data_IF_167913564049
#
_entry.id   IF_167913564049
#
_cell.length_a   1.000
_cell.length_b   1.000
_cell.length_c   1.000
_cell.angle_alpha   90.00
_cell.angle_beta   90.00
_cell.angle_gamma   90.00
#
_symmetry.space_group_name_H-M   'P 1'
#
loop_
_entity.id
_entity.type
_entity.pdbx_description
1 polymer ?
#
# COMPACT_ATOMS: atom_id res chain seq x y z
N UNK A 1 -5.84 -10.07 -26.38
CA UNK A 1 -5.11 -9.37 -25.41
C UNK A 1 -6.17 -9.71 -24.04
N UNK A 2 -5.00 -10.29 -23.04
CA UNK A 2 -5.61 -10.54 -21.93
C UNK A 2 -6.23 -9.65 -20.77
N UNK A 3 -7.44 -9.69 -20.11
CA UNK A 3 -8.03 -9.00 -19.45
C UNK A 3 -7.09 -9.18 -17.49
N UNK A 4 -7.33 -7.75 -17.12
CA UNK A 4 -6.19 -7.62 -16.02
C UNK A 4 -6.56 -8.80 -14.58
N UNK A 5 -6.18 -9.75 -14.41
CA UNK A 5 -6.46 -10.32 -13.25
C UNK A 5 -7.00 -9.76 -11.85
N UNK A 6 -8.05 -10.01 -11.49
CA UNK A 6 -8.78 -9.28 -10.33
C UNK A 6 -8.31 -10.02 -9.13
N UNK A 7 -7.49 -9.45 -8.15
CA UNK A 7 -7.58 -9.55 -6.59
C UNK A 7 -8.01 -8.95 -5.84
N UNK A 8 -8.66 -9.57 -4.80
CA UNK A 8 -9.73 -8.27 -3.75
C UNK A 8 -8.93 -9.57 -2.35
N UNK A 9 -9.16 -8.98 -0.93
CA UNK A 9 -8.58 -9.61 -0.19
C UNK A 9 -8.66 -10.95 0.26
N UNK A 10 -10.49 -10.90 0.00
CA UNK A 10 -11.04 -12.37 0.30
C UNK A 10 -10.29 -13.48 -0.86
N UNK A 11 -9.46 -12.85 -1.89
CA UNK A 11 -9.72 -14.16 -3.33
C UNK A 11 -9.31 -15.00 -2.52
N UNK A 12 -9.12 -16.80 -3.16
CA UNK A 12 -8.47 -17.60 -2.06
C UNK A 12 -7.26 -18.02 -2.44
N UNK A 13 -6.97 -17.19 -3.77
CA UNK A 13 -5.13 -17.29 -4.73
C UNK A 13 -4.26 -17.01 -3.28
N UNK A 14 -4.79 -16.30 -2.17
CA UNK A 14 -3.89 -15.44 -1.40
C UNK A 14 -3.46 -16.46 -0.43
N UNK A 15 -3.99 -17.80 -0.06
CA UNK A 15 -3.75 -18.52 0.85
C UNK A 15 -2.64 -19.34 0.07
N UNK A 16 -2.47 -19.37 -1.23
CA UNK A 16 -1.56 -20.52 -1.75
C UNK A 16 -0.17 -19.67 -2.20
N UNK A 17 -0.58 -18.24 -1.91
CA UNK A 17 1.12 -17.55 -2.44
C UNK A 17 1.81 -17.80 -1.24
N UNK A 18 3.50 -17.63 -1.55
CA UNK A 18 4.15 -17.66 -0.75
C UNK A 18 4.84 -15.83 -0.18
N UNK A 19 4.19 -15.66 1.09
CA UNK A 19 4.45 -14.43 1.54
C UNK A 19 5.55 -14.24 1.81
N UNK A 20 6.51 -13.27 2.20
CA UNK A 20 7.70 -13.10 2.85
C UNK A 20 7.51 -11.89 3.91
N UNK A 21 7.71 -12.30 5.19
CA UNK A 21 7.42 -11.07 5.90
C UNK A 21 8.74 -9.98 5.90
N UNK A 22 8.55 -8.69 5.68
CA UNK A 22 9.59 -7.52 5.64
C UNK A 22 9.15 -6.65 7.12
N UNK A 23 9.92 -5.56 7.05
CA UNK A 23 9.61 -4.86 8.04
C UNK A 23 10.65 -3.56 7.30
N UNK A 24 9.64 -1.87 7.75
CA UNK A 24 10.34 -0.93 6.81
C UNK A 24 11.26 -0.58 7.82
N UNK A 25 12.60 0.12 7.19
CA UNK A 25 13.26 0.53 8.27
C UNK A 25 14.19 1.89 8.03
N UNK A 26 12.93 2.87 7.19
CA UNK A 26 12.75 4.40 6.95
C UNK A 26 11.62 4.83 7.69
N UNK A 27 11.76 6.58 8.36
CA UNK A 27 10.23 6.70 8.71
C UNK A 27 9.97 7.55 7.67
N UNK A 28 8.46 7.88 7.94
CA UNK A 28 7.47 8.49 6.87
C UNK A 28 7.11 9.92 7.82
N UNK A 29 6.94 10.87 6.75
CA UNK A 29 5.66 11.69 7.33
C UNK A 29 4.02 11.62 6.98
N UNK A 30 3.58 11.81 8.49
CA UNK A 30 2.65 11.59 8.10
C UNK A 30 0.98 13.18 9.02
N UNK A 31 0.22 13.20 8.08
CA UNK A 31 -0.43 14.06 8.42
C UNK A 31 -2.35 13.53 8.66
N UNK A 32 -2.94 13.81 9.77
CA UNK A 32 -4.10 13.73 9.55
C UNK A 32 -5.19 14.17 8.31
N UNK A 33 -6.17 13.61 7.53
CA UNK A 33 -6.97 14.03 6.66
C UNK A 33 -8.45 14.42 7.64
N UNK A 34 -8.62 15.59 7.87
CA UNK A 34 -9.52 16.19 8.70
C UNK A 34 -9.85 17.55 7.85
N UNK A 35 -10.78 17.66 6.72
CA UNK A 35 -11.38 18.46 5.97
C UNK A 35 -12.31 19.07 7.06
N UNK A 36 -12.87 20.38 6.69
CA UNK A 36 -13.76 21.45 7.73
C UNK A 36 -15.19 20.88 6.88
N UNK A 37 -15.89 21.11 8.04
CA UNK A 37 -17.42 21.08 7.38
C UNK A 37 -18.24 21.52 6.21
N UNK A 38 -17.34 22.25 5.82
CA UNK A 38 -17.35 23.15 4.26
C UNK A 38 -17.07 22.73 3.29
N UNK A 39 -15.45 21.86 3.16
CA UNK A 39 -14.71 21.20 2.64
C UNK A 39 -15.31 19.47 2.18
N UNK A 40 -15.10 19.45 1.42
CA UNK A 40 -15.10 18.03 0.74
C UNK A 40 -14.70 17.11 1.55
N UNK A 41 -15.50 15.81 1.72
CA UNK A 41 -14.95 14.79 3.05
C UNK A 41 -14.47 13.54 2.43
N UNK A 42 -13.94 13.74 1.37
CA UNK A 42 -13.22 12.52 0.62
C UNK A 42 -11.88 13.49 -0.45
N UNK A 43 -11.04 12.84 -0.64
CA UNK A 43 -9.96 13.54 -1.58
C UNK A 43 -9.02 12.62 -2.17
N UNK A 44 -9.36 12.97 -3.82
CA UNK A 44 -8.76 11.85 -5.00
C UNK A 44 -7.18 11.91 -4.38
N UNK A 45 -6.69 10.61 -4.46
CA UNK A 45 -5.10 10.41 -3.84
C UNK A 45 -4.48 10.05 -5.01
N UNK A 46 -3.43 10.78 -6.04
CA UNK A 46 -2.89 10.04 -7.02
C UNK A 46 -1.39 9.62 -6.16
N UNK A 47 -1.32 8.69 -6.16
CA UNK A 47 -0.18 7.56 -5.67
C UNK A 47 1.35 8.10 -6.33
N UNK A 48 2.74 8.10 -5.82
CA UNK A 48 3.69 8.17 -6.44
C UNK A 48 3.95 6.67 -7.71
N UNK A 49 3.01 5.86 -7.29
CA UNK A 49 3.15 4.78 -8.18
C UNK A 49 1.90 4.78 -9.89
N UNK A 50 1.64 5.98 -9.48
CA UNK A 50 0.36 5.80 -10.81
C UNK A 50 -0.95 5.62 -10.20
N UNK A 51 -1.37 5.03 -9.19
CA UNK A 51 -2.68 4.53 -8.66
C UNK A 51 -3.61 5.17 -7.67
N UNK A 52 -4.73 5.56 -8.43
CA UNK A 52 -5.60 6.42 -7.76
C UNK A 52 -6.33 5.84 -6.67
N UNK A 53 -6.12 6.45 -5.15
CA UNK A 53 -6.85 6.16 -4.26
C UNK A 53 -7.90 7.46 -3.64
N UNK A 54 -9.11 7.03 -2.58
CA UNK A 54 -9.64 7.92 -2.31
C UNK A 54 -9.39 7.77 -0.51
N UNK A 55 -8.80 9.02 -0.21
CA UNK A 55 -9.10 9.65 0.98
C UNK A 55 -10.18 9.85 1.84
N UNK A 56 -10.32 9.37 2.85
CA UNK A 56 -11.52 9.51 3.83
C UNK A 56 -11.00 10.40 5.11
N UNK A 57 -12.39 11.39 5.40
CA UNK A 57 -11.88 12.17 6.52
C UNK A 57 -11.79 10.74 8.04
N UNK A 58 -10.55 11.81 8.73
CA UNK A 58 -9.91 10.75 9.57
C UNK A 58 -9.33 9.94 9.51
N UNK A 59 -8.58 9.40 7.83
CA UNK A 59 -7.64 8.73 7.42
C UNK A 59 -6.30 9.34 7.83
N UNK A 60 -5.43 8.73 7.44
CA UNK A 60 -3.93 9.41 7.73
C UNK A 60 -3.17 9.33 6.43
N UNK A 61 -2.52 10.82 5.90
CA UNK A 61 -1.46 10.92 4.43
C UNK A 61 -0.48 10.84 5.24
N UNK A 62 0.07 9.86 4.25
CA UNK A 62 1.52 8.93 4.80
C UNK A 62 2.53 9.35 3.61
N UNK A 63 3.81 9.91 3.27
CA UNK A 63 4.78 9.94 2.68
C UNK A 63 6.07 9.85 3.08
N UNK A 64 6.87 9.79 2.00
CA UNK A 64 8.64 9.70 2.14
C UNK A 64 8.93 10.96 2.60
N UNK A 65 9.67 11.05 3.33
CA UNK A 65 10.06 12.41 4.12
C UNK A 65 10.43 13.28 2.99
N UNK A 66 10.91 12.57 2.20
CA UNK A 66 11.80 13.95 0.94
C UNK A 66 10.86 14.31 -0.10
N UNK A 67 9.36 13.47 0.00
CA UNK A 67 8.78 14.05 -1.24
C UNK A 67 7.25 14.01 -0.55
N UNK A 68 6.98 14.87 0.35
CA UNK A 68 5.73 15.36 1.47
C UNK A 68 4.50 15.62 0.05
N UNK A 69 4.59 15.72 -0.68
CA UNK A 69 3.95 15.97 -1.90
C UNK A 69 3.01 14.25 -2.32
N UNK A 70 3.96 13.81 -1.95
CA UNK A 70 3.57 12.84 -2.79
C UNK A 70 2.89 11.64 -1.97
N UNK A 71 1.84 11.67 -1.48
CA UNK A 71 1.57 10.70 -0.46
C UNK A 71 0.24 9.51 -0.53
N UNK A 72 -0.06 9.15 0.74
CA UNK A 72 -0.82 7.95 0.30
C UNK A 72 -1.86 7.84 1.45
N UNK A 73 -3.40 7.48 1.18
CA UNK A 73 -4.12 7.24 2.37
C UNK A 73 -3.89 6.03 3.25
N UNK A 74 -4.03 6.21 4.26
CA UNK A 74 -3.89 5.34 5.03
C UNK A 74 -5.19 4.68 6.13
N UNK A 75 -6.35 3.66 6.17
CA UNK A 75 -7.55 3.75 7.29
C UNK A 75 -6.80 4.31 8.88
N UNK A 76 -7.44 5.03 9.51
CA UNK A 76 -6.84 5.43 11.08
C UNK A 76 -6.57 4.22 11.73
N UNK A 77 -7.36 2.95 11.38
CA UNK A 77 -7.58 2.03 12.54
C UNK A 77 -6.21 0.89 12.11
N UNK A 78 -6.07 1.08 10.82
CA UNK A 78 -4.84 0.48 10.44
C UNK A 78 -3.53 0.87 10.32
N UNK A 79 -3.56 2.28 10.57
CA UNK A 79 -2.56 3.13 11.29
C UNK A 79 -2.28 2.61 12.24
N UNK A 80 -2.93 2.56 13.43
CA UNK A 80 -3.19 2.72 14.43
C UNK A 80 -2.12 1.45 15.05
N UNK A 81 -2.88 0.06 14.60
CA UNK A 81 -1.89 -0.99 14.36
C UNK A 81 -0.60 -1.19 14.06
N UNK A 82 -0.33 -0.24 13.06
CA UNK A 82 0.68 -0.52 11.79
C UNK A 82 2.01 0.58 12.18
N UNK A 83 1.74 1.59 12.72
CA UNK A 83 2.79 2.37 12.91
C UNK A 83 2.75 2.98 14.46
N UNK A 84 4.39 3.66 14.55
CA UNK A 84 4.32 4.52 15.99
C UNK A 84 4.80 6.16 15.76
N UNK A 85 3.68 6.44 16.05
CA UNK A 85 4.03 8.31 16.15
C UNK A 85 5.66 8.56 17.01
N UNK A 86 6.63 8.87 15.89
CA UNK A 86 8.10 9.25 16.37
C UNK A 86 7.66 10.55 17.50
N UNK A 87 7.34 11.46 16.69
CA UNK A 87 6.99 13.39 16.86
C UNK A 87 6.04 13.74 16.27
N UNK A 88 5.23 15.06 16.33
CA UNK A 88 4.26 15.22 15.32
C UNK A 88 4.95 15.39 14.08
N UNK A 89 3.55 14.47 13.30
CA UNK A 89 4.03 14.56 12.02
C UNK A 89 5.00 13.99 11.52
N UNK A 90 5.58 12.66 12.03
CA UNK A 90 6.86 11.65 11.62
C UNK A 90 6.15 10.45 12.10
N UNK A 91 6.51 9.29 11.56
CA UNK A 91 5.83 7.93 12.28
C UNK A 91 7.00 6.92 11.48
N UNK A 92 6.79 5.14 12.08
CA UNK A 92 8.04 4.84 11.66
C UNK A 92 6.86 3.34 11.21
N UNK A 93 6.95 2.66 10.43
CA UNK A 93 5.75 1.20 10.35
C UNK A 93 6.49 0.36 10.89
N UNK A 94 5.49 -0.22 12.41
CA UNK A 94 5.90 -1.00 13.24
C UNK A 94 5.63 -2.88 13.10
N UNK A 95 4.61 -2.70 12.09
CA UNK A 95 3.98 -4.05 11.59
C UNK A 95 5.07 -4.72 10.06
N UNK A 96 4.97 -5.66 10.79
CA UNK A 96 5.62 -6.41 9.33
C UNK A 96 4.68 -6.15 8.47
N UNK A 97 5.17 -5.92 7.13
CA UNK A 97 4.49 -6.08 5.49
C UNK A 97 4.54 -7.65 5.08
N UNK A 98 3.78 -8.32 4.81
CA UNK A 98 3.97 -9.51 4.08
C UNK A 98 3.75 -9.16 2.44
N UNK A 99 5.33 -9.67 1.64
CA UNK A 99 5.23 -9.47 0.80
C UNK A 99 5.13 -10.63 -0.70
N UNK A 100 5.02 -10.40 -1.76
CA UNK A 100 4.65 -11.61 -2.71
C UNK A 100 5.10 -11.05 -4.39
N UNK A 101 5.70 -11.58 -4.84
CA UNK A 101 5.85 -11.01 -5.93
C UNK A 101 4.65 -10.99 -7.22
N UNK A 102 4.13 -10.07 -7.74
CA UNK A 102 3.17 -10.35 -8.47
C UNK A 102 2.73 -11.24 -9.58
N UNK A 103 4.17 -11.36 -10.09
CA UNK A 103 4.57 -12.29 -11.24
C UNK A 103 3.90 -14.12 -10.87
N UNK A 104 4.27 -14.29 -9.43
CA UNK A 104 3.54 -15.48 -8.24
C UNK A 104 1.96 -15.66 -8.97
N UNK A 105 1.18 -14.62 -9.39
CA UNK A 105 -0.12 -14.24 -9.20
C UNK A 105 -0.29 -14.74 -11.27
N UNK A 106 0.35 -14.10 -11.75
CA UNK A 106 0.11 -14.32 -13.34
C UNK A 106 1.19 -15.52 -13.74
N UNK A 107 1.68 -17.13 -13.46
CA UNK A 107 2.82 -17.48 -13.30
C UNK A 107 3.52 -17.40 -13.81
N UNK A 108 4.47 -16.34 -13.59
CA UNK A 108 5.89 -15.25 -13.72
C UNK A 108 5.60 -14.61 -15.02
N UNK A 109 4.56 -14.52 -15.74
CA UNK A 109 4.13 -13.76 -16.48
C UNK A 109 5.00 -12.32 -16.71
N UNK A 110 5.52 -11.51 -16.32
CA UNK A 110 5.38 -10.06 -15.93
C UNK A 110 5.18 -8.96 -16.46
N UNK A 111 4.29 -9.10 -17.75
CA UNK A 111 3.79 -8.26 -18.83
C UNK A 111 2.23 -8.27 -18.64
N UNK A 112 1.77 -9.14 -17.66
CA UNK A 112 0.54 -9.43 -17.38
C UNK A 112 0.16 -8.23 -16.01
N UNK A 113 -1.21 -7.93 -16.25
CA UNK A 113 -1.71 -6.92 -15.63
C UNK A 113 -2.56 -7.46 -14.53
N UNK A 114 -2.48 -6.48 -13.42
CA UNK A 114 -3.25 -7.11 -12.20
C UNK A 114 -3.58 -6.09 -11.55
N UNK A 115 -4.99 -6.17 -11.37
CA UNK A 115 -5.72 -4.68 -10.82
C UNK A 115 -5.95 -5.38 -9.26
N UNK A 116 -5.38 -4.51 -8.24
CA UNK A 116 -5.30 -4.90 -7.06
C UNK A 116 -6.82 -4.25 -6.35
N UNK A 117 -7.52 -4.72 -5.67
CA UNK A 117 -8.78 -4.12 -4.98
C UNK A 117 -8.18 -3.65 -3.57
N UNK A 118 -7.80 -2.81 -2.90
CA UNK A 118 -7.19 -1.91 -2.04
C UNK A 118 -8.79 -1.48 -1.04
N UNK A 119 -8.35 -1.25 0.25
CA UNK A 119 -9.64 -0.55 1.00
C UNK A 119 -9.52 0.74 0.30
N UNK A 120 -9.04 1.85 -0.02
CA UNK A 120 -8.60 3.08 -0.51
C UNK A 120 -9.06 3.31 -2.09
N UNK A 121 -9.54 2.23 -2.65
CA UNK A 121 -9.34 1.84 -4.14
C UNK A 121 -8.89 0.97 -5.06
N UNK A 122 -9.21 0.89 -6.23
CA UNK A 122 -8.54 -0.16 -7.10
C UNK A 122 -7.46 0.39 -7.89
N UNK A 123 -6.38 0.01 -8.20
CA UNK A 123 -5.28 0.06 -9.48
C UNK A 123 -4.89 -1.04 -10.29
N UNK A 124 -4.66 -1.10 -11.15
CA UNK A 124 -4.11 -2.17 -12.12
C UNK A 124 -2.88 -1.81 -12.52
N UNK A 125 -1.80 -2.61 -12.23
CA UNK A 125 -0.23 -2.42 -12.32
C UNK A 125 0.50 -3.76 -13.06
N UNK A 126 1.46 -3.56 -13.87
CA UNK A 126 2.42 -4.66 -14.64
C UNK A 126 2.87 -5.56 -13.55
N UNK A 127 2.37 -6.80 -13.66
CA UNK A 127 2.74 -7.83 -12.33
C UNK A 127 4.57 -7.60 -12.10
N UNK A 128 5.15 -7.56 -13.29
CA UNK A 128 6.92 -7.33 -13.05
C UNK A 128 7.87 -6.23 -12.27
N UNK A 129 6.55 -5.53 -12.39
CA UNK A 129 7.42 -3.94 -11.70
C UNK A 129 6.75 -3.80 -10.09
N UNK A 130 5.87 -4.76 -9.31
CA UNK A 130 5.46 -4.80 -8.21
C UNK A 130 5.10 -6.26 -7.19
N UNK A 131 5.45 -6.01 -6.32
CA UNK A 131 4.66 -7.30 -5.34
C UNK A 131 3.26 -6.88 -4.94
N UNK A 132 2.48 -8.06 -4.41
CA UNK A 132 1.52 -7.71 -3.88
C UNK A 132 1.72 -7.68 -2.05
N UNK A 133 1.06 -6.84 -1.42
CA UNK A 133 1.54 -6.59 -0.46
C UNK A 133 0.25 -6.54 0.12
N UNK A 134 0.26 -7.43 1.93
CA UNK A 134 -0.60 -7.81 2.11
C UNK A 134 -0.63 -7.10 4.58
N UNK A 135 -1.34 -6.60 4.86
CA UNK A 135 -0.75 -5.91 6.35
C UNK A 135 -1.75 -6.80 7.08
N UNK A 136 -1.95 -5.86 7.83
CA UNK A 136 -2.52 -6.46 9.95
C UNK A 136 -3.65 -6.88 9.56
N UNK A 137 -4.50 -6.63 8.98
CA UNK A 137 -5.57 -6.72 8.91
C UNK A 137 -6.21 -7.84 7.54
N UNK A 138 -5.16 -8.20 6.78
CA UNK A 138 -5.40 -9.24 5.57
C UNK A 138 -5.74 -7.71 4.23
N UNK A 139 -5.31 -6.73 4.51
CA UNK A 139 -5.86 -5.62 2.91
C UNK A 139 -4.41 -5.88 2.44
N UNK A 140 -4.77 -5.98 1.22
CA UNK A 140 -4.06 -5.96 0.36
C UNK A 140 -3.56 -4.61 -0.15
N UNK A 141 -2.50 -4.18 -1.31
CA UNK A 141 -2.21 -3.41 -1.92
C UNK A 141 -1.08 -3.40 -2.99
N UNK A 142 -1.25 -2.96 -4.05
CA UNK A 142 0.31 -2.98 -5.07
C UNK A 142 1.28 -2.04 -4.26
N UNK A 143 2.62 -2.77 -4.68
CA UNK A 143 3.85 -1.91 -3.87
C UNK A 143 5.02 -2.20 -5.10
N UNK A 144 5.41 -1.03 -5.03
CA UNK A 144 6.15 -1.01 -6.03
C UNK A 144 7.75 -1.62 -5.81
N UNK A 145 8.21 -2.44 -6.65
CA UNK A 145 9.06 -3.27 -6.85
C UNK A 145 10.44 -2.70 -6.42
N UNK A 146 10.74 -1.82 -6.86
CA UNK A 146 12.16 -0.77 -6.83
C UNK A 146 12.33 -0.04 -5.65
N UNK A 147 11.20 -0.38 -4.44
CA UNK A 147 11.11 0.66 -3.69
C UNK A 147 11.51 -0.59 -2.25
N UNK A 148 11.52 -1.89 -2.60
CA UNK A 148 11.20 -3.20 -1.93
C UNK A 148 13.25 -2.38 -0.64
N UNK A 149 13.97 -2.70 -1.41
CA UNK A 149 15.08 -2.83 -0.91
C UNK A 149 15.44 -1.36 -0.17
N UNK A 150 15.09 -0.20 -1.23
CA UNK A 150 15.70 0.92 -0.65
C UNK A 150 14.44 1.03 0.98
N UNK A 151 13.46 0.96 1.53
CA UNK A 151 12.94 1.46 2.57
C UNK A 151 12.82 0.25 3.40
N UNK A 152 12.54 -0.97 2.59
CA UNK A 152 12.50 -2.54 3.78
C UNK A 152 13.51 -3.79 3.87
N UNK A 153 13.70 -4.26 4.54
CA UNK A 153 14.19 -5.44 5.34
C UNK A 153 13.66 -6.43 5.49
N UNK A 154 14.21 -7.95 4.88
CA UNK A 154 13.50 -9.30 5.53
C UNK A 154 12.91 -9.26 7.01
N UNK A 155 11.92 -9.58 7.32
CA UNK A 155 12.04 -9.61 8.80
C UNK A 155 12.27 -11.25 9.21
N UNK A 156 12.81 -11.54 10.03
CA UNK A 156 13.40 -13.26 10.25
C UNK A 156 12.48 -13.84 11.26
#
# INVERSE_FOLDING_TARGET
MNEPIVITSDNPILKSLNFKAYRSKVERRVIPFVPSQDEPQTMQVNTPWGQQLIANRGDFLVSEVDNPNDYWPIDPVIFEESYILLRPGYCVKKAVTLLVPMTDITNGDPDALVTVASLEGSGTVRAGDFYLAKGVRGEIWAYPREKVNDVMMPAD
#
